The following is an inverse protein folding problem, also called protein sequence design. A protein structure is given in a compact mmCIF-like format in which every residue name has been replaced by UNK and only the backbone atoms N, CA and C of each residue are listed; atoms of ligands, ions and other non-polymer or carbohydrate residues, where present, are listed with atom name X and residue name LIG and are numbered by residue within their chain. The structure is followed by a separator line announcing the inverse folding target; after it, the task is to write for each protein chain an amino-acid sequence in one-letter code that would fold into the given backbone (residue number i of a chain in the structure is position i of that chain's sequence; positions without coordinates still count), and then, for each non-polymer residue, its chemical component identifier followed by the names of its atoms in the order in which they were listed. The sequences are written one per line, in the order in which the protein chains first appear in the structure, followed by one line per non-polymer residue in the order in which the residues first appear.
data_IF_704840696020
#
_entry.id   IF_704840696020
#
_cell.length_a   1.000
_cell.length_b   1.000
_cell.length_c   1.000
_cell.angle_alpha   90.00
_cell.angle_beta   90.00
_cell.angle_gamma   90.00
#
_symmetry.space_group_name_H-M   'P 1'
#
loop_
_entity.id
_entity.type
_entity.pdbx_description
1 polymer ?
#
# COMPACT_ATOMS: atom_id res chain seq x y z
N UNK A 1 -28.38 -13.31 -12.09
CA UNK A 1 -26.45 -13.37 -12.04
C UNK A 1 -26.20 -12.33 -10.86
N UNK A 2 -25.60 -12.89 -9.62
CA UNK A 2 -25.29 -11.53 -8.75
C UNK A 2 -24.37 -11.07 -8.99
N UNK A 3 -24.39 -9.73 -9.06
CA UNK A 3 -23.25 -8.51 -9.40
C UNK A 3 -22.38 -8.75 -8.35
N UNK A 4 -20.93 -9.25 -8.77
CA UNK A 4 -20.20 -8.51 -7.77
C UNK A 4 -19.55 -7.35 -7.32
N UNK A 5 -19.41 -7.08 -5.94
CA UNK A 5 -19.46 -5.75 -5.78
C UNK A 5 -18.13 -5.40 -5.66
N UNK A 6 -17.57 -3.84 -6.39
CA UNK A 6 -16.03 -4.18 -6.65
C UNK A 6 -15.26 -4.07 -5.13
N UNK A 7 -13.65 -4.63 -5.37
CA UNK A 7 -12.97 -4.29 -4.13
C UNK A 7 -13.11 -2.72 -3.93
N UNK A 8 -12.95 -2.25 -3.02
CA UNK A 8 -12.40 -1.36 -2.55
C UNK A 8 -10.53 -1.52 -2.11
N UNK A 9 -9.44 -0.34 -2.51
CA UNK A 9 -8.37 -0.71 -2.61
C UNK A 9 -7.75 -0.31 -1.20
N UNK A 10 -7.10 -0.82 -0.35
CA UNK A 10 -6.46 -0.81 0.53
C UNK A 10 -4.44 0.16 0.36
N UNK A 11 -4.61 1.20 0.95
CA UNK A 11 -2.92 1.28 1.21
C UNK A 11 -2.82 1.39 2.95
N UNK A 12 -1.96 0.61 2.89
CA UNK A 12 -1.23 0.61 4.74
C UNK A 12 -0.06 0.90 4.89
N UNK A 13 -0.04 1.92 5.15
CA UNK A 13 0.92 3.17 5.75
C UNK A 13 1.30 2.26 7.03
N UNK A 14 2.81 2.62 7.11
CA UNK A 14 3.57 2.05 8.62
C UNK A 14 2.74 0.51 8.57
N UNK A 15 2.58 -0.11 7.94
CA UNK A 15 1.80 -1.06 7.73
C UNK A 15 2.55 -2.45 8.88
N UNK A 16 3.81 -2.02 9.66
CA UNK A 16 4.04 -3.76 10.20
C UNK A 16 3.88 -4.53 10.02
N UNK A 17 3.82 -5.71 10.15
CA UNK A 17 3.89 -7.12 9.69
C UNK A 17 2.56 -7.31 8.94
N UNK A 18 1.77 -6.32 9.00
CA UNK A 18 0.19 -6.05 8.20
C UNK A 18 -1.17 -6.90 8.95
N UNK A 19 -1.12 -5.94 10.27
CA UNK A 19 -2.23 -6.56 11.24
C UNK A 19 -3.63 -5.75 10.62
N UNK A 20 -3.09 -4.65 9.74
CA UNK A 20 -4.46 -3.83 9.41
C UNK A 20 -5.15 -4.64 8.02
N UNK A 21 -4.07 -4.74 6.89
CA UNK A 21 -4.31 -5.58 5.89
C UNK A 21 -4.78 -6.85 6.25
N UNK A 22 -4.34 -7.63 7.13
CA UNK A 22 -4.84 -8.82 7.28
C UNK A 22 -6.78 -8.65 7.96
N UNK A 23 -6.96 -7.56 8.75
CA UNK A 23 -7.91 -7.51 9.37
C UNK A 23 -9.00 -7.32 8.37
N UNK A 24 -8.80 -6.09 7.08
CA UNK A 24 -9.61 -5.83 5.96
C UNK A 24 -9.66 -6.75 4.96
N UNK A 25 -8.67 -7.86 4.84
CA UNK A 25 -8.36 -8.60 3.33
C UNK A 25 -9.20 -9.76 4.25
N UNK A 26 -8.67 -10.76 5.36
CA UNK A 26 -9.20 -12.00 5.41
C UNK A 26 -10.54 -12.36 6.33
N UNK A 27 -10.86 -11.23 7.33
CA UNK A 27 -12.31 -11.13 7.67
C UNK A 27 -13.36 -10.72 6.72
N UNK A 28 -12.84 -10.74 5.36
CA UNK A 28 -14.23 -10.52 4.70
C UNK A 28 -14.91 -8.92 4.30
N UNK A 29 -13.78 -8.06 4.38
CA UNK A 29 -14.51 -6.71 4.15
C UNK A 29 -14.38 -6.04 3.19
N UNK A 30 -14.20 -6.86 1.67
CA UNK A 30 -14.07 -6.60 0.40
C UNK A 30 -13.13 -5.88 0.01
N UNK A 31 -11.81 -5.63 0.96
CA UNK A 31 -10.75 -5.01 0.36
C UNK A 31 -9.91 -5.72 -0.29
N UNK A 32 -9.01 -5.34 -1.51
CA UNK A 32 -7.89 -5.61 -1.98
C UNK A 32 -6.38 -4.55 -1.90
N UNK A 33 -5.27 -5.32 -1.26
CA UNK A 33 -4.11 -4.43 -0.77
C UNK A 33 -3.17 -4.12 -1.99
N UNK A 34 -3.36 -3.21 -1.89
CA UNK A 34 -2.56 -2.78 -3.35
C UNK A 34 -1.47 -1.80 -3.31
N UNK A 35 -0.97 -1.26 -2.38
CA UNK A 35 0.28 -0.97 -1.34
C UNK A 35 0.45 -0.69 -0.01
N UNK A 36 2.01 -1.15 0.59
CA UNK A 36 2.10 -0.94 2.17
C UNK A 36 3.57 -0.63 1.75
N UNK A 37 3.92 0.33 3.16
CA UNK A 37 4.86 0.54 3.82
C UNK A 37 5.45 0.22 5.10
N UNK A 38 6.31 -0.04 5.13
CA UNK A 38 7.03 0.31 6.57
C UNK A 38 8.72 0.13 6.88
N UNK A 39 9.44 0.80 7.36
CA UNK A 39 10.93 1.11 7.73
C UNK A 39 11.86 -0.19 8.40
N UNK A 40 11.16 -1.31 8.98
CA UNK A 40 11.45 -2.44 9.60
C UNK A 40 11.50 -3.43 8.24
N UNK A 41 12.74 -3.88 8.13
CA UNK A 41 12.92 -4.76 7.11
C UNK A 41 12.19 -6.29 7.20
N UNK A 42 12.29 -6.57 8.84
CA UNK A 42 12.07 -7.84 9.17
C UNK A 42 9.77 -7.82 9.12
N UNK A 43 9.34 -6.45 9.29
CA UNK A 43 7.84 -6.25 8.59
C UNK A 43 7.43 -6.34 7.65
N UNK A 44 8.07 -5.78 6.69
CA UNK A 44 8.01 -5.84 5.34
C UNK A 44 8.14 -7.10 4.83
N UNK A 45 8.96 -7.83 5.19
CA UNK A 45 9.42 -9.73 4.86
C UNK A 45 8.49 -10.18 5.44
N UNK A 46 7.59 -10.00 6.65
CA UNK A 46 6.72 -10.82 7.34
C UNK A 46 5.32 -10.21 6.59
N UNK A 47 5.47 -9.03 5.96
CA UNK A 47 3.97 -8.69 5.08
C UNK A 47 3.94 -8.72 3.76
N UNK A 48 5.18 -9.34 3.32
CA UNK A 48 4.62 -9.31 1.83
C UNK A 48 5.15 -11.30 1.51
N UNK A 49 5.06 -11.62 2.65
CA UNK A 49 4.67 -13.22 2.62
C UNK A 49 3.40 -13.62 3.24
N UNK A 50 2.76 -12.82 3.38
CA UNK A 50 1.62 -12.79 3.56
C UNK A 50 0.38 -12.65 2.89
N UNK A 51 1.03 -11.14 1.90
CA UNK A 51 0.25 -10.39 1.79
C UNK A 51 0.43 -10.18 -0.07
N UNK A 52 1.46 -10.61 -0.12
CA UNK A 52 1.96 -10.60 -1.73
C UNK A 52 3.15 -9.33 -2.03
N UNK A 53 4.01 -9.23 -2.56
CA UNK A 53 5.15 -8.22 -3.04
C UNK A 53 4.47 -6.70 -3.14
N UNK A 54 3.68 -6.15 -1.95
CA UNK A 54 2.65 -4.61 -1.61
C UNK A 54 3.45 -3.85 -0.81
N UNK A 55 4.42 -4.29 0.10
CA UNK A 55 5.21 -3.71 1.39
C UNK A 55 6.33 -3.14 0.67
N UNK A 56 6.54 -2.32 0.77
CA UNK A 56 7.71 -1.19 -0.27
C UNK A 56 8.93 -1.22 1.69
N UNK A 57 9.73 -1.12 1.66
CA UNK A 57 10.97 -0.95 2.47
C UNK A 57 11.20 0.55 2.16
N UNK A 58 10.99 1.54 3.61
CA UNK A 58 11.86 2.87 3.54
C UNK A 58 10.67 3.60 4.63
N UNK A 59 11.74 5.23 4.58
CA UNK A 59 11.46 6.40 5.44
C UNK A 59 10.26 6.26 3.94
N UNK A 60 8.93 6.55 4.80
CA UNK A 60 7.92 6.90 3.76
C UNK A 60 7.76 8.48 3.57
N UNK A 61 8.12 9.37 4.05
CA UNK A 61 8.89 11.34 3.38
C UNK A 61 9.92 11.03 2.13
N UNK A 62 10.67 10.01 2.37
CA UNK A 62 12.06 9.50 1.54
C UNK A 62 11.09 8.73 0.03
N UNK A 63 9.83 8.25 0.01
CA UNK A 63 9.29 6.90 -0.63
C UNK A 63 8.20 8.27 -1.65
N UNK A 64 7.66 9.02 -0.57
CA UNK A 64 6.77 10.10 -1.22
C UNK A 64 7.43 11.05 -1.87
N UNK A 65 8.49 11.51 -2.12
CA UNK A 65 9.26 12.51 -2.92
C UNK A 65 10.56 11.84 -3.72
N UNK A 66 10.51 10.55 -4.08
CA UNK A 66 10.89 10.06 -4.78
C UNK A 66 10.55 10.16 -6.43
N UNK A 67 11.24 10.89 -7.45
CA UNK A 67 10.50 10.97 -8.36
C UNK A 67 10.77 9.40 -9.35
N UNK A 68 11.08 7.97 -9.11
CA UNK A 68 11.05 7.14 -9.95
C UNK A 68 9.74 6.22 -9.36
N UNK A 69 9.52 5.95 -7.93
CA UNK A 69 8.50 5.86 -7.19
C UNK A 69 7.07 6.16 -7.78
N UNK A 70 7.03 8.09 -8.06
CA UNK A 70 5.78 8.72 -8.34
C UNK A 70 6.01 8.42 -9.85
N UNK A 71 6.92 8.48 -10.64
CA UNK A 71 6.88 7.94 -12.13
C UNK A 71 6.65 7.39 -12.68
N UNK A 72 6.59 5.70 -11.67
CA UNK A 72 6.62 4.72 -12.34
C UNK A 72 4.99 4.22 -12.73
N UNK A 73 4.53 4.49 -13.82
CA UNK A 73 3.08 4.45 -14.14
C UNK A 73 2.94 2.86 -15.20
N UNK A 74 3.94 2.68 -15.73
CA UNK A 74 4.36 1.26 -16.79
C UNK A 74 3.60 0.01 -15.88
N UNK A 75 2.50 0.19 -15.63
CA UNK A 75 1.32 -1.25 -15.55
C UNK A 75 1.29 -1.99 -14.01
N UNK A 76 2.01 -1.53 -13.23
CA UNK A 76 1.77 -1.84 -11.70
C UNK A 76 1.29 -0.71 -10.85
N UNK A 77 0.25 -0.92 -10.18
CA UNK A 77 -0.46 -0.04 -9.41
C UNK A 77 -0.32 1.24 -8.22
N UNK A 78 1.45 1.28 -8.06
CA UNK A 78 1.93 1.76 -7.51
C UNK A 78 1.93 3.16 -7.18
N UNK A 79 2.54 3.77 -8.64
CA UNK A 79 2.59 4.89 -8.49
C UNK A 79 1.95 6.06 -8.04
N UNK A 80 0.08 5.82 -8.15
CA UNK A 80 -1.08 6.31 -8.50
C UNK A 80 -1.17 6.46 -6.79
N UNK A 81 -0.48 5.30 -5.50
CA UNK A 81 -0.95 4.96 -4.44
C UNK A 81 -0.43 6.29 -3.63
N UNK A 82 1.08 6.16 -4.11
CA UNK A 82 2.26 7.34 -3.62
C UNK A 82 1.57 8.62 -3.87
N UNK A 83 1.26 8.92 -4.99
CA UNK A 83 1.10 10.25 -5.03
C UNK A 83 0.07 10.67 -4.69
N UNK A 84 -1.25 9.92 -4.03
CA UNK A 84 -2.30 10.11 -3.42
C UNK A 84 -1.81 9.98 -1.75
N UNK A 85 -0.88 9.61 -1.77
CA UNK A 85 -0.32 9.12 0.22
C UNK A 85 0.17 10.86 -0.09
N UNK A 86 1.01 10.93 -0.88
CA UNK A 86 1.96 12.35 -0.45
C UNK A 86 0.70 13.21 -0.64
N UNK A 87 -0.50 13.72 -1.47
CA UNK A 87 -1.09 14.70 -1.34
C UNK A 87 -2.31 14.65 -0.22
N UNK A 88 -2.29 13.08 0.63
CA UNK A 88 -2.86 13.60 1.85
C UNK A 88 -2.30 14.00 3.23
N UNK A 89 -1.10 13.32 2.79
CA UNK A 89 0.03 13.38 3.84
C UNK A 89 0.51 15.01 3.75
N UNK A 90 0.42 16.12 2.76
CA UNK A 90 1.44 16.98 2.28
C UNK A 90 0.23 18.09 1.51
N UNK A 91 -0.92 18.13 2.27
CA UNK A 91 -2.21 18.76 1.53
C UNK A 91 -1.98 20.22 0.77
N UNK A 92 -0.92 21.04 1.40
CA UNK A 92 -0.49 22.24 1.20
C UNK A 92 0.58 22.82 0.40
N UNK A 93 1.36 21.79 0.12
CA UNK A 93 3.09 21.41 -0.49
C UNK A 93 2.87 21.97 -2.01
#
# INVERSE_FOLDING_TARGET
MKRKRPLLRLIDAYSGAGGMTLGFTKLGHGFEPVWANDINEYAVRTYNANFGDHCVLGDIEVLLNDPDLVAFHQGRSNGLCVQVLRHLLHPLS
#
